data_IF_810429823029
#
_entry.id   IF_810429823029
#
_cell.length_a   1.000
_cell.length_b   1.000
_cell.length_c   1.000
_cell.angle_alpha   90.00
_cell.angle_beta   90.00
_cell.angle_gamma   90.00
#
_symmetry.space_group_name_H-M   'P 1'
#
loop_
_entity.id
_entity.type
_entity.pdbx_description
1 polymer ?
#
# COMPACT_ATOMS: atom_id res chain seq x y z
N UNK A 1 -18.89 -5.93 12.67
CA UNK A 1 -18.83 -5.19 12.16
C UNK A 1 -19.04 -4.00 12.64
N UNK A 2 -20.34 -3.17 13.75
CA UNK A 2 -20.16 -1.73 14.13
C UNK A 2 -19.16 -1.86 14.42
N UNK A 3 -18.39 -2.64 15.89
CA UNK A 3 -17.14 -2.11 16.28
C UNK A 3 -15.84 -1.92 15.63
N UNK A 4 -16.24 -1.88 14.18
CA UNK A 4 -15.15 -1.97 12.84
C UNK A 4 -15.11 -0.96 12.23
N UNK A 5 -15.98 -0.56 11.89
CA UNK A 5 -16.42 1.08 11.28
C UNK A 5 -15.19 2.24 11.30
N UNK A 6 -14.74 2.02 12.18
CA UNK A 6 -14.17 3.64 12.40
C UNK A 6 -12.73 2.88 12.31
N UNK A 7 -11.73 1.49 12.30
CA UNK A 7 -10.78 1.00 11.69
C UNK A 7 -10.87 0.83 10.18
N UNK A 8 -12.16 0.78 9.53
CA UNK A 8 -12.57 0.60 8.15
C UNK A 8 -11.82 1.86 7.48
N UNK A 9 -12.36 3.28 7.97
CA UNK A 9 -13.05 4.74 7.53
C UNK A 9 -11.19 4.96 7.30
N UNK A 10 -10.79 4.66 8.43
CA UNK A 10 -9.11 4.82 9.03
C UNK A 10 -8.55 4.69 7.77
N UNK A 11 -8.43 3.47 7.62
CA UNK A 11 -7.77 2.51 6.83
C UNK A 11 -7.86 2.58 5.01
N UNK A 12 -9.15 2.90 5.24
CA UNK A 12 -9.69 3.35 3.36
C UNK A 12 -8.76 5.08 2.85
N UNK A 13 -9.06 5.89 4.27
CA UNK A 13 -8.60 6.90 3.93
C UNK A 13 -6.15 6.63 4.19
N UNK A 14 -5.86 6.15 4.63
CA UNK A 14 -4.69 5.80 4.50
C UNK A 14 -4.31 5.07 3.60
N UNK A 15 -5.06 3.93 2.73
CA UNK A 15 -4.97 3.63 1.68
C UNK A 15 -4.92 4.51 0.57
N UNK A 16 -5.68 5.73 0.22
CA UNK A 16 -5.57 6.39 -0.59
C UNK A 16 -4.14 7.69 -0.56
N UNK A 17 -3.95 7.67 1.12
CA UNK A 17 -2.61 8.04 1.49
C UNK A 17 -1.11 7.33 0.53
N UNK A 18 -1.34 6.33 0.45
CA UNK A 18 -0.17 5.21 0.33
C UNK A 18 -0.25 5.78 -1.09
N UNK A 19 -1.01 5.66 -1.56
CA UNK A 19 -0.96 6.41 -3.28
C UNK A 19 -0.02 7.11 -3.95
N UNK A 20 -0.49 8.66 -2.76
CA UNK A 20 0.47 10.00 -2.77
C UNK A 20 1.91 9.51 -2.06
N UNK A 21 1.90 9.13 -1.42
CA UNK A 21 3.24 7.88 -0.99
C UNK A 21 4.54 7.69 -1.93
N UNK A 22 3.56 6.95 -2.91
CA UNK A 22 3.89 5.79 -3.66
C UNK A 22 4.19 6.86 -5.17
N UNK A 23 3.60 7.83 -5.45
CA UNK A 23 3.80 9.04 -6.44
C UNK A 23 4.63 9.43 -5.90
N UNK A 24 4.96 10.28 -4.40
CA UNK A 24 5.74 11.05 -4.24
C UNK A 24 7.38 10.47 -4.19
N UNK A 25 7.47 9.17 -3.96
CA UNK A 25 8.93 8.48 -3.70
C UNK A 25 9.43 8.61 -5.32
N UNK A 26 8.25 8.32 -6.66
CA UNK A 26 8.82 8.40 -7.70
C UNK A 26 9.31 10.06 -8.28
N UNK A 27 8.95 10.85 -7.48
CA UNK A 27 8.92 12.08 -8.47
C UNK A 27 10.46 12.61 -7.10
N UNK A 28 10.49 12.03 -6.44
CA UNK A 28 11.94 12.26 -5.55
C UNK A 28 12.85 11.39 -6.66
N UNK A 29 13.01 10.71 -7.00
CA UNK A 29 13.59 9.50 -7.41
C UNK A 29 14.15 10.29 -8.70
N UNK A 30 13.09 10.70 -9.54
CA UNK A 30 13.05 11.94 -10.62
C UNK A 30 13.89 13.37 -10.36
N UNK A 31 13.39 13.94 -9.65
CA UNK A 31 14.26 15.28 -9.08
C UNK A 31 15.57 15.07 -8.60
N UNK A 32 15.82 13.62 -8.24
CA UNK A 32 16.79 13.81 -7.58
C UNK A 32 17.77 13.63 -5.90
N UNK A 33 16.48 14.16 -4.96
CA UNK A 33 16.29 14.36 -4.07
C UNK A 33 16.09 13.20 -2.61
N UNK A 34 17.46 12.59 -2.88
CA UNK A 34 17.27 11.25 -2.58
C UNK A 34 17.47 11.00 -1.03
N UNK A 35 17.65 12.89 0.06
CA UNK A 35 17.34 12.57 1.37
C UNK A 35 16.80 11.85 1.96
N UNK A 36 15.39 11.88 2.03
CA UNK A 36 14.37 10.80 2.77
C UNK A 36 13.93 9.81 1.67
N UNK A 37 14.42 9.58 0.89
CA UNK A 37 13.90 8.63 -0.20
C UNK A 37 13.69 7.11 0.84
N UNK A 38 14.48 6.79 1.66
CA UNK A 38 14.91 5.54 2.50
C UNK A 38 13.85 5.65 3.37
N UNK A 39 13.59 6.78 3.81
CA UNK A 39 12.17 6.80 5.59
C UNK A 39 11.30 7.19 4.47
N UNK A 40 10.85 7.82 3.48
CA UNK A 40 9.31 7.67 2.69
C UNK A 40 9.13 6.14 2.13
N UNK A 41 10.18 5.06 1.77
CA UNK A 41 9.69 3.93 1.48
C UNK A 41 9.53 3.15 2.84
N UNK A 42 10.36 3.07 3.82
CA UNK A 42 10.15 2.61 5.17
C UNK A 42 8.61 2.94 5.75
N UNK A 43 8.20 4.14 5.60
CA UNK A 43 6.96 4.72 6.55
C UNK A 43 5.79 4.17 5.41
N UNK A 44 6.23 4.02 4.34
CA UNK A 44 5.05 3.23 3.12
C UNK A 44 4.91 1.13 3.76
N UNK A 45 5.78 0.83 3.56
CA UNK A 45 5.69 -0.79 4.38
C UNK A 45 5.61 -0.67 5.13
N UNK A 46 5.62 0.34 6.10
CA UNK A 46 5.23 -0.03 7.78
C UNK A 46 3.69 0.12 7.56
N UNK A 47 3.30 1.19 7.42
CA UNK A 47 2.13 1.24 7.03
C UNK A 47 1.36 0.36 6.13
N UNK A 48 1.79 0.06 5.38
CA UNK A 48 1.14 -1.32 4.64
C UNK A 48 0.91 -2.59 6.01
N UNK A 49 2.27 -3.11 6.49
CA UNK A 49 2.00 -3.54 7.84
C UNK A 49 0.99 -3.52 8.66
N UNK A 50 0.84 -2.42 9.12
CA UNK A 50 -0.20 -1.92 10.22
C UNK A 50 -1.39 -2.30 9.55
N UNK A 51 -1.59 -1.67 8.00
CA UNK A 51 -2.74 -1.97 7.06
C UNK A 51 -3.84 -3.30 7.75
N UNK A 52 -2.38 -4.52 7.13
CA UNK A 52 -2.85 -5.72 7.20
C UNK A 52 -2.99 -6.16 8.52
N UNK A 53 -2.05 -5.91 9.75
CA UNK A 53 -2.55 -5.82 10.96
C UNK A 53 -4.59 -5.59 11.60
N UNK A 54 -4.34 -4.71 10.93
CA UNK A 54 -6.12 -3.67 11.68
C UNK A 54 -7.06 -4.29 10.62
N UNK A 55 -6.71 -4.84 9.33
CA UNK A 55 -8.08 -5.13 8.90
C UNK A 55 -8.21 -6.65 8.75
N UNK A 56 -7.23 -7.49 8.91
CA UNK A 56 -6.78 -8.91 9.08
C UNK A 56 -8.34 -9.15 9.92
N UNK A 57 -8.77 -8.86 10.64
CA UNK A 57 -10.15 -9.09 12.07
C UNK A 57 -11.45 -9.02 11.05
N UNK A 58 -11.15 -7.65 10.29
CA UNK A 58 -12.44 -7.43 9.58
C UNK A 58 -12.88 -8.32 8.24
N UNK A 59 -11.50 -8.67 7.73
CA UNK A 59 -12.03 -9.78 6.71
C UNK A 59 -12.30 -10.98 6.54
N UNK A 60 -11.76 -11.53 8.06
CA UNK A 60 -12.47 -12.91 8.89
C UNK A 60 -13.50 -12.84 9.09
N UNK A 61 -14.31 -11.71 9.87
CA UNK A 61 -15.08 -11.80 9.87
C UNK A 61 -16.18 -11.81 8.88
N UNK A 62 -15.68 -10.82 7.51
CA UNK A 62 -16.59 -11.36 6.03
C UNK A 62 -16.25 -12.57 5.70
N UNK A 63 -15.79 -13.40 5.85
CA UNK A 63 -15.02 -14.73 5.15
C UNK A 63 -14.43 -14.45 3.66
N UNK A 64 -13.84 -13.39 4.03
CA UNK A 64 -13.06 -13.31 2.54
C UNK A 64 -11.29 -13.71 2.83
N UNK A 65 -11.01 -14.74 1.81
CA UNK A 65 -10.37 -15.60 2.00
C UNK A 65 -8.85 -15.01 1.24
N UNK A 66 -9.41 -14.15 0.10
CA UNK A 66 -7.97 -13.52 -0.82
C UNK A 66 -7.53 -12.66 -0.17
N UNK A 67 -8.59 -11.56 0.69
CA UNK A 67 -7.19 -10.58 0.96
C UNK A 67 -5.90 -10.82 1.74
N UNK A 68 -5.79 -11.63 2.34
CA UNK A 68 -4.57 -12.09 3.15
C UNK A 68 -3.25 -12.24 1.98
N UNK A 69 -3.53 -12.70 0.79
CA UNK A 69 -2.93 -12.92 -0.41
C UNK A 69 -2.87 -12.01 -1.38
N UNK A 70 -3.95 -10.87 -1.51
CA UNK A 70 -3.60 -9.79 -2.23
C UNK A 70 -2.76 -8.44 -1.46
N UNK A 71 -3.03 -8.96 -0.32
CA UNK A 71 -1.71 -7.15 0.44
C UNK A 71 -0.66 -7.76 0.62
N UNK A 72 -0.41 -9.20 0.86
CA UNK A 72 1.58 -9.98 0.80
C UNK A 72 1.70 -10.00 -0.36
N UNK A 73 1.01 -9.56 -1.70
CA UNK A 73 1.60 -9.77 -3.19
C UNK A 73 1.45 -8.06 -3.14
N UNK A 74 0.78 -7.21 -2.68
CA UNK A 74 1.22 -5.88 -2.73
C UNK A 74 2.26 -5.38 -1.90
N UNK A 75 2.27 -5.82 -0.85
CA UNK A 75 3.98 -5.82 0.04
C UNK A 75 4.85 -6.09 -0.46
N UNK A 76 5.10 -7.22 -0.79
CA UNK A 76 6.09 -7.51 -1.17
C UNK A 76 6.39 -6.92 -2.59
N UNK A 77 5.72 -6.42 -3.54
CA UNK A 77 6.22 -5.38 -4.62
C UNK A 77 6.63 -3.95 -3.84
N UNK A 78 6.36 -3.42 -2.38
CA UNK A 78 6.85 -2.73 -1.69
C UNK A 78 8.55 -3.15 -1.36
N UNK A 79 8.39 -4.12 -0.75
CA UNK A 79 9.83 -4.49 -0.68
C UNK A 79 10.64 -4.25 -1.28
N UNK A 80 10.18 -5.40 -3.02
CA UNK A 80 10.94 -5.40 -3.91
C UNK A 80 11.88 -3.90 -4.79
N UNK A 81 10.84 -2.89 -4.51
CA UNK A 81 11.10 -1.24 -4.93
C UNK A 81 12.21 -1.06 -3.56
N UNK A 82 12.25 -1.42 -2.51
CA UNK A 82 12.99 -1.11 -1.28
C UNK A 82 14.33 -1.75 -1.51
N UNK A 83 13.89 -2.90 -1.95
CA UNK A 83 15.47 -3.79 -2.56
C UNK A 83 16.04 -3.29 -3.98
N UNK A 84 15.48 -2.73 -4.64
CA UNK A 84 15.76 -2.29 -6.04
C UNK A 84 16.66 -0.56 -5.57
N UNK A 85 16.14 0.34 -4.96
CA UNK A 85 16.74 1.55 -4.14
C UNK A 85 17.64 1.07 -3.45
N UNK A 86 17.77 0.35 -2.99
CA UNK A 86 18.98 -0.43 -2.10
C UNK A 86 20.31 -0.67 -2.89
N UNK A 87 20.48 -0.94 -4.32
CA UNK A 87 21.20 -1.20 -5.09
C UNK A 87 21.19 0.07 -5.92
N UNK A 88 20.70 1.32 -5.49
CA UNK A 88 21.05 2.30 -6.14
C UNK A 88 20.65 2.54 -7.59
N UNK A 89 20.09 1.24 -7.99
CA UNK A 89 18.79 1.32 -9.77
C UNK A 89 17.73 2.26 -9.66
N UNK A 90 18.07 3.78 -9.73
CA UNK A 90 17.24 4.53 -9.82
C UNK A 90 16.45 4.38 -10.94
N UNK A 91 17.14 4.33 -12.24
CA UNK A 91 15.78 3.75 -13.27
C UNK A 91 15.08 2.75 -13.64
N UNK A 92 15.78 1.90 -12.56
CA UNK A 92 14.74 0.80 -12.54
C UNK A 92 13.79 0.35 -11.32
N UNK A 93 14.19 1.33 -10.47
CA UNK A 93 12.90 1.76 -9.71
C UNK A 93 11.92 2.46 -10.26
N UNK A 94 12.27 3.32 -10.65
CA UNK A 94 11.31 4.53 -11.53
C UNK A 94 10.15 3.14 -12.50
N UNK A 95 10.77 1.99 -13.06
CA UNK A 95 10.07 1.41 -14.40
C UNK A 95 9.56 0.34 -13.48
N UNK A 96 9.97 -0.45 -12.31
CA UNK A 96 9.00 -1.00 -11.40
C UNK A 96 7.66 -0.56 -10.49
N UNK A 97 8.32 0.99 -10.63
CA UNK A 97 6.83 1.46 -9.71
C UNK A 97 5.63 1.70 -10.83
N UNK A 98 6.08 1.55 -11.75
CA UNK A 98 5.35 1.81 -12.67
C UNK A 98 4.60 1.01 -13.26
N UNK A 99 5.36 -0.21 -13.92
CA UNK A 99 4.58 -1.41 -14.95
C UNK A 99 4.44 -2.84 -13.55
N UNK A 100 5.00 -2.85 -12.06
CA UNK A 100 4.45 -3.52 -10.99
C UNK A 100 3.39 -2.86 -10.10
N UNK A 101 4.67 -2.19 -9.00
CA UNK A 101 4.08 -1.86 -7.89
C UNK A 101 2.91 -0.60 -8.14
N UNK A 102 2.17 0.06 -9.01
CA UNK A 102 1.29 0.96 -9.49
C UNK A 102 0.03 -0.02 -9.45
N UNK A 103 0.52 -1.26 -9.98
CA UNK A 103 -0.33 -2.31 -10.68
C UNK A 103 -1.18 -3.11 -9.39
N UNK A 104 0.08 -3.42 -8.47
CA UNK A 104 -0.38 -4.23 -7.31
C UNK A 104 -1.07 -3.80 -6.23
N UNK A 105 -0.78 -1.83 -5.78
CA UNK A 105 -1.18 -0.89 -5.25
C UNK A 105 -3.01 -1.00 -6.01
N UNK A 106 -2.98 -0.98 -7.19
CA UNK A 106 -4.64 -0.63 -7.54
C UNK A 106 -5.54 -2.14 -7.47
N UNK A 107 -4.97 -3.48 -7.68
CA UNK A 107 -5.49 -4.48 -7.35
C UNK A 107 -6.09 -4.89 -5.91
N UNK A 108 -4.61 -4.14 -5.04
CA UNK A 108 -4.92 -4.16 -3.50
C UNK A 108 -6.47 -3.13 -3.13
N UNK A 109 -6.33 -2.11 -3.38
CA UNK A 109 -7.09 -0.81 -3.70
C UNK A 109 -8.63 -1.53 -3.90
N UNK A 110 -8.69 -1.46 -5.35
CA UNK A 110 -10.21 -1.94 -5.92
C UNK A 110 -10.70 -3.16 -4.66
N UNK A 111 -9.80 -4.27 -4.75
CA UNK A 111 -10.50 -5.37 -3.42
C UNK A 111 -10.67 -4.97 -2.44
N UNK A 112 -10.07 -3.94 -1.56
CA UNK A 112 -10.02 -3.23 -0.07
C UNK A 112 -11.87 -2.78 -0.33
N UNK A 113 -11.45 -1.24 -1.09
CA UNK A 113 -12.80 -0.89 -1.61
C UNK A 113 -14.48 -1.79 -1.83
N UNK A 114 -14.18 -2.82 -2.82
CA UNK A 114 -15.23 -3.41 -3.31
C UNK A 114 -15.80 -4.23 -2.18
N UNK A 115 -15.30 -4.42 -1.10
CA UNK A 115 -15.60 -5.46 0.02
C UNK A 115 -16.16 -4.48 1.64
N UNK A 116 -15.44 -3.16 1.64
CA UNK A 116 -15.31 -2.39 2.86
C UNK A 116 -15.87 -0.89 2.33
N UNK A 117 -15.87 -0.44 1.57
CA UNK A 117 -16.45 1.24 1.06
C UNK A 117 -17.69 1.19 1.68
N UNK A 118 -18.73 0.33 1.29
CA UNK A 118 -20.15 0.52 1.81
C UNK A 118 -20.31 0.34 3.41
N UNK A 119 -19.12 0.46 4.21
CA UNK A 119 -19.02 0.78 5.65
C UNK A 119 -18.78 1.95 5.95
N UNK A 120 -18.00 3.05 4.60
CA UNK A 120 -17.32 4.52 5.03
C UNK A 120 -18.86 5.48 4.63
N UNK A 121 -19.41 4.64 4.09
CA UNK A 121 -21.40 5.97 4.56
C UNK A 121 -21.93 5.72 5.80
N UNK A 122 -22.04 6.29 6.22
CA UNK A 122 -23.02 6.42 7.41
C UNK A 122 -23.36 8.06 7.83
#
# INVERSE_FOLDING_TARGET
>A
MNDYIDVIKKSIELSNVLKEGIDYIKETIVFREYGELDSLVEGIVDSVVYLEKALNPVFLEIKDNEYEKIIKDFKNSLNLLKDTLDNGDMDEAISFIEDNLSVKYKIWKKHLDSKLKKYTYC
#
